data_IF_796081408419
#
_entry.id   IF_796081408419
#
_cell.length_a   1.000
_cell.length_b   1.000
_cell.length_c   1.000
_cell.angle_alpha   90.00
_cell.angle_beta   90.00
_cell.angle_gamma   90.00
#
_symmetry.space_group_name_H-M   'P 1'
#
loop_
_entity.id
_entity.type
_entity.pdbx_description
1 polymer ?
#
# COMPACT_ATOMS: atom_id res chain seq x y z
N UNK A 1 -9.71 25.61 31.08
CA UNK A 1 -10.86 24.04 30.62
C UNK A 1 -11.71 24.82 29.04
N UNK A 2 -11.35 24.03 28.03
CA UNK A 2 -11.52 24.68 27.22
C UNK A 2 -12.23 23.55 25.97
N UNK A 3 -13.07 22.87 26.30
CA UNK A 3 -13.97 21.76 25.87
C UNK A 3 -15.65 22.10 26.26
N UNK A 4 -15.76 21.85 24.80
CA UNK A 4 -17.66 21.90 24.84
C UNK A 4 -17.95 22.93 24.44
N UNK A 5 -18.78 22.81 22.91
CA UNK A 5 -19.90 23.77 22.54
C UNK A 5 -19.59 24.71 21.46
N UNK A 6 -19.10 24.36 20.65
CA UNK A 6 -19.06 25.13 19.27
C UNK A 6 -18.68 24.25 17.85
N UNK A 7 -20.01 23.17 17.76
CA UNK A 7 -20.18 22.51 17.31
C UNK A 7 -21.93 22.60 16.39
N UNK A 8 -22.41 23.91 16.97
CA UNK A 8 -24.12 24.08 16.50
C UNK A 8 -24.45 25.26 15.90
N UNK A 9 -23.44 25.72 15.22
CA UNK A 9 -23.80 27.26 14.22
C UNK A 9 -23.39 26.93 12.84
N UNK A 10 -24.63 26.18 11.98
CA UNK A 10 -24.69 26.87 10.68
C UNK A 10 -23.51 26.65 9.56
N UNK A 11 -23.88 25.48 9.15
CA UNK A 11 -23.39 24.91 7.90
C UNK A 11 -24.90 23.92 7.58
N UNK A 12 -25.22 23.99 6.41
CA UNK A 12 -26.12 23.41 5.68
C UNK A 12 -25.93 21.58 5.74
N UNK A 13 -25.51 21.14 6.55
CA UNK A 13 -24.73 19.53 6.43
C UNK A 13 -25.53 19.02 7.17
N UNK A 14 -26.85 18.49 6.53
CA UNK A 14 -27.53 17.54 6.35
C UNK A 14 -27.32 16.52 5.20
N UNK A 15 -27.04 15.21 5.17
CA UNK A 15 -26.66 14.21 4.50
C UNK A 15 -26.07 14.13 3.01
N UNK A 16 -24.82 14.94 2.96
CA UNK A 16 -23.87 14.26 2.14
C UNK A 16 -22.67 14.75 2.17
N UNK A 17 -22.06 14.27 3.85
CA UNK A 17 -20.57 14.10 3.46
C UNK A 17 -19.94 13.17 2.92
N UNK A 18 -20.63 11.53 3.11
CA UNK A 18 -20.65 10.42 3.09
C UNK A 18 -20.00 10.26 1.39
N UNK A 19 -21.56 11.20 0.68
CA UNK A 19 -21.63 11.19 -0.82
C UNK A 19 -20.42 11.25 -1.82
N UNK A 20 -19.96 10.23 -2.58
CA UNK A 20 -19.06 10.62 -3.58
C UNK A 20 -17.84 10.77 -2.41
N UNK A 21 -17.62 9.94 -1.36
CA UNK A 21 -16.35 9.97 -1.13
C UNK A 21 -15.89 8.21 -1.17
N UNK A 22 -14.73 8.26 -1.61
CA UNK A 22 -13.68 7.16 -1.93
C UNK A 22 -13.26 6.24 -1.38
N UNK A 23 -12.63 6.86 -0.08
CA UNK A 23 -12.08 6.11 1.35
C UNK A 23 -12.40 6.82 2.49
N UNK A 24 -12.30 6.14 3.33
CA UNK A 24 -12.83 6.73 4.89
C UNK A 24 -11.77 5.85 5.69
N UNK A 25 -11.43 6.52 6.96
CA UNK A 25 -10.43 6.50 7.88
C UNK A 25 -11.61 6.70 9.27
N UNK A 26 -11.61 5.31 9.95
CA UNK A 26 -12.53 5.21 10.92
C UNK A 26 -11.33 5.05 12.68
N UNK A 27 -11.22 6.33 12.78
CA UNK A 27 -10.13 6.73 13.19
C UNK A 27 -10.58 6.70 15.43
N UNK A 28 -10.16 5.79 16.39
CA UNK A 28 -10.31 5.84 17.47
C UNK A 28 -9.16 5.80 18.15
N UNK A 29 -9.02 6.26 19.90
CA UNK A 29 -8.17 6.32 20.37
C UNK A 29 -7.76 4.94 21.32
N UNK A 30 -6.36 4.58 21.05
CA UNK A 30 -6.60 3.30 22.02
C UNK A 30 -6.79 3.47 23.41
N UNK A 31 -6.41 4.35 23.72
CA UNK A 31 -6.51 5.08 25.18
C UNK A 31 -8.07 5.10 25.64
N UNK A 32 -8.58 5.40 24.92
CA UNK A 32 -10.30 5.69 25.31
C UNK A 32 -11.28 4.57 24.80
N UNK A 33 -11.46 3.61 25.16
CA UNK A 33 -12.58 2.89 24.90
C UNK A 33 -13.74 3.31 24.37
N UNK A 34 -14.27 4.63 25.25
CA UNK A 34 -15.33 4.92 24.31
C UNK A 34 -15.58 5.77 22.49
N UNK A 35 -14.17 5.78 22.71
CA UNK A 35 -14.08 6.16 21.47
C UNK A 35 -14.33 5.18 20.20
N UNK A 36 -13.97 3.82 20.85
CA UNK A 36 -13.70 2.93 20.07
C UNK A 36 -14.98 2.11 19.85
N UNK A 37 -16.35 2.39 20.86
CA UNK A 37 -17.27 1.87 20.80
C UNK A 37 -18.43 2.77 20.00
N UNK A 38 -18.02 3.98 19.67
CA UNK A 38 -18.60 4.68 18.33
C UNK A 38 -18.30 4.21 16.75
N UNK A 39 -17.38 3.60 16.76
CA UNK A 39 -17.22 3.25 15.20
C UNK A 39 -18.01 2.22 15.17
N UNK A 40 -18.99 1.65 15.50
CA UNK A 40 -20.18 0.80 15.19
C UNK A 40 -21.39 1.32 14.73
N UNK A 41 -21.36 2.47 15.49
CA UNK A 41 -22.62 3.64 15.12
C UNK A 41 -21.82 4.15 13.63
N UNK A 42 -20.50 4.68 13.50
CA UNK A 42 -20.33 5.56 12.47
C UNK A 42 -20.05 4.60 11.19
N UNK A 43 -19.70 3.50 11.55
CA UNK A 43 -19.84 2.38 10.25
C UNK A 43 -21.19 2.22 9.46
N UNK A 44 -21.96 1.93 10.88
CA UNK A 44 -23.30 1.73 10.29
C UNK A 44 -23.59 3.21 9.34
N UNK A 45 -23.37 4.33 10.01
CA UNK A 45 -23.88 5.41 8.87
C UNK A 45 -22.89 5.91 7.85
N UNK A 46 -22.02 5.68 7.65
CA UNK A 46 -21.24 5.14 6.67
C UNK A 46 -21.63 4.31 5.23
N UNK A 47 -22.43 2.92 6.00
CA UNK A 47 -22.73 1.83 5.00
C UNK A 47 -24.02 2.29 4.83
N UNK A 48 -24.96 3.27 5.25
CA UNK A 48 -26.07 3.62 5.01
C UNK A 48 -25.95 4.55 3.96
N UNK A 49 -25.17 5.50 3.76
CA UNK A 49 -25.12 6.16 2.44
C UNK A 49 -23.77 5.88 1.45
N UNK A 50 -23.05 4.91 1.84
CA UNK A 50 -22.04 5.08 0.86
C UNK A 50 -21.19 3.71 1.02
N UNK A 51 -21.80 2.87 0.76
CA UNK A 51 -21.28 0.92 0.63
C UNK A 51 -19.86 0.93 0.17
N UNK A 52 -19.68 1.95 -1.07
CA UNK A 52 -18.82 1.59 -2.38
C UNK A 52 -16.98 2.46 -1.38
N UNK A 53 -17.26 2.80 -0.55
CA UNK A 53 -15.94 3.22 0.05
C UNK A 53 -14.86 2.44 0.32
N UNK A 54 -14.01 2.53 0.31
CA UNK A 54 -12.89 1.93 0.99
C UNK A 54 -12.65 2.28 2.51
N UNK A 55 -12.66 1.16 2.97
CA UNK A 55 -12.60 1.92 4.95
C UNK A 55 -11.60 1.34 5.66
N UNK A 56 -10.89 1.71 6.21
CA UNK A 56 -10.20 1.22 7.33
C UNK A 56 -10.14 1.64 8.38
N UNK A 57 -10.22 0.82 9.73
CA UNK A 57 -10.03 1.41 11.15
C UNK A 57 -8.36 1.88 11.27
N UNK A 58 -8.78 2.63 12.24
CA UNK A 58 -7.64 3.61 12.54
C UNK A 58 -7.84 3.22 14.22
N UNK A 59 -6.40 2.66 15.12
CA UNK A 59 -5.70 2.79 16.24
C UNK A 59 -4.92 3.83 16.62
N UNK A 60 -5.35 5.10 17.08
CA UNK A 60 -4.59 6.24 17.06
C UNK A 60 -4.09 6.17 18.59
N UNK A 61 -2.99 7.23 18.26
CA UNK A 61 -1.87 7.32 20.00
C UNK A 61 -1.46 6.24 20.44
N UNK A 62 -0.59 5.71 19.48
CA UNK A 62 -0.21 4.69 19.51
C UNK A 62 1.03 5.17 20.91
N UNK A 63 2.01 6.41 20.87
CA UNK A 63 2.99 6.50 21.89
C UNK A 63 2.33 6.44 22.86
N UNK A 64 1.48 6.28 23.67
CA UNK A 64 1.03 5.90 25.36
C UNK A 64 0.39 4.91 25.63
N UNK A 65 1.37 3.47 24.85
CA UNK A 65 1.37 1.93 25.71
C UNK A 65 0.92 1.73 26.83
N UNK A 66 1.51 2.61 27.55
CA UNK A 66 0.66 2.19 28.97
C UNK A 66 -0.76 2.87 29.46
N UNK A 67 -1.35 3.51 28.82
CA UNK A 67 -2.69 3.94 28.69
C UNK A 67 -3.60 3.29 27.59
N UNK A 68 -3.34 2.52 27.50
CA UNK A 68 -4.10 1.21 26.60
C UNK A 68 -5.07 0.53 26.87
N UNK A 69 -6.83 0.80 26.60
CA UNK A 69 -7.47 0.69 27.26
C UNK A 69 -8.06 -0.12 26.67
N UNK A 70 -7.82 -0.27 25.34
CA UNK A 70 -8.87 -1.20 24.10
C UNK A 70 -8.12 -2.39 24.22
N UNK A 71 -8.69 -3.54 23.60
CA UNK A 71 -7.80 -5.04 23.69
C UNK A 71 -7.70 -5.30 22.28
N UNK A 72 -6.47 -5.41 21.39
CA UNK A 72 -6.24 -5.85 20.41
C UNK A 72 -6.82 -6.90 19.76
N UNK A 73 -6.98 -7.87 20.70
CA UNK A 73 -8.22 -9.00 20.06
C UNK A 73 -9.60 -8.11 19.76
N UNK A 74 -10.22 -7.44 20.40
CA UNK A 74 -11.77 -6.85 20.37
C UNK A 74 -11.59 -6.26 19.26
N UNK A 75 -10.62 -5.24 18.92
CA UNK A 75 -10.52 -4.35 17.85
C UNK A 75 -10.02 -5.41 16.67
N UNK A 76 -9.73 -6.30 16.78
CA UNK A 76 -8.76 -7.09 15.46
C UNK A 76 -10.42 -8.19 15.14
N UNK A 77 -11.14 -8.85 16.47
CA UNK A 77 -12.58 -9.35 16.21
C UNK A 77 -13.41 -8.40 15.18
N UNK A 78 -13.96 -6.81 15.44
CA UNK A 78 -14.66 -6.21 15.08
C UNK A 78 -13.99 -6.38 13.42
N UNK A 79 -12.97 -5.99 13.29
CA UNK A 79 -12.34 -5.80 11.83
C UNK A 79 -12.39 -6.66 10.75
N UNK A 80 -12.32 -7.80 11.53
CA UNK A 80 -12.50 -9.23 10.90
C UNK A 80 -14.41 -9.48 10.72
N UNK A 81 -14.83 -9.39 11.78
CA UNK A 81 -16.34 -9.37 11.36
C UNK A 81 -17.16 -8.14 10.29
N UNK A 82 -16.25 -6.81 10.10
CA UNK A 82 -16.76 -5.95 9.23
C UNK A 82 -15.73 -5.97 8.37
N UNK A 83 -15.03 -6.71 7.79
CA UNK A 83 -14.37 -7.26 6.72
C UNK A 83 -13.30 -6.07 6.42
N UNK A 84 -12.87 -4.81 7.59
CA UNK A 84 -11.76 -3.93 7.56
C UNK A 84 -10.39 -3.92 7.30
N UNK A 85 -9.90 -3.00 7.05
CA UNK A 85 -8.05 -3.40 7.46
C UNK A 85 -8.19 -2.76 8.95
N UNK A 86 -7.17 -2.76 9.56
CA UNK A 86 -7.15 -2.62 10.90
C UNK A 86 -5.28 -2.05 10.85
N UNK A 87 -5.28 -0.22 11.14
CA UNK A 87 -4.37 0.01 11.26
C UNK A 87 -3.67 0.53 12.44
N UNK A 88 -2.88 1.26 12.89
CA UNK A 88 -2.49 1.86 14.19
C UNK A 88 -1.26 2.82 13.96
N UNK A 89 -1.52 4.07 14.59
CA UNK A 89 -0.78 5.36 14.13
C UNK A 89 -0.52 6.30 15.55
N UNK A 90 0.52 6.93 15.63
CA UNK A 90 0.29 8.04 16.38
C UNK A 90 0.43 9.25 15.61
N UNK A 91 -0.53 9.91 15.44
CA UNK A 91 -0.26 11.32 15.04
C UNK A 91 0.34 12.45 15.34
N UNK A 92 0.76 12.08 17.21
CA UNK A 92 2.50 12.62 17.63
C UNK A 92 3.13 12.59 17.34
N UNK A 93 3.73 11.00 16.67
CA UNK A 93 5.34 11.03 16.34
C UNK A 93 5.70 10.74 14.98
N UNK A 94 4.29 11.34 14.68
CA UNK A 94 3.93 10.81 12.79
C UNK A 94 4.18 8.96 12.21
N UNK A 95 3.96 8.45 13.57
CA UNK A 95 4.36 6.72 13.09
C UNK A 95 3.15 6.05 12.26
N UNK A 96 3.66 5.82 11.28
CA UNK A 96 2.71 5.04 10.54
C UNK A 96 1.72 6.04 9.68
N UNK A 97 1.50 7.04 9.86
CA UNK A 97 0.68 8.23 9.66
C UNK A 97 0.52 8.24 7.72
N UNK A 98 1.79 8.42 7.24
CA UNK A 98 2.22 8.18 5.84
C UNK A 98 1.85 6.67 5.30
N UNK A 99 2.48 5.82 5.53
CA UNK A 99 2.18 4.64 5.57
C UNK A 99 0.16 4.03 5.53
N UNK A 100 -0.40 4.96 6.31
CA UNK A 100 -1.56 4.16 6.35
C UNK A 100 -2.70 5.36 5.25
N UNK A 101 -2.38 6.36 4.93
CA UNK A 101 -2.53 7.34 3.70
C UNK A 101 -2.15 6.82 2.46
N UNK A 102 -1.19 6.55 2.33
CA UNK A 102 -0.50 5.97 0.82
C UNK A 102 -1.45 4.34 0.86
N UNK A 103 -1.19 3.35 1.43
CA UNK A 103 -2.27 2.39 1.33
C UNK A 103 -3.91 2.50 0.97
N UNK A 104 -4.39 3.42 1.52
CA UNK A 104 -5.69 3.64 1.50
C UNK A 104 -5.77 4.41 -0.09
N UNK A 105 -5.06 5.23 -0.35
CA UNK A 105 -4.84 5.66 -1.96
C UNK A 105 -4.26 5.12 -3.05
N UNK A 106 -3.54 3.78 -2.56
CA UNK A 106 -3.56 2.88 -3.69
C UNK A 106 -4.74 1.64 -3.54
N UNK A 107 -5.58 1.60 -2.48
CA UNK A 107 -6.89 0.93 -2.63
C UNK A 107 -7.81 1.45 -3.31
N UNK A 108 -7.97 3.06 -3.05
CA UNK A 108 -9.12 3.47 -3.81
C UNK A 108 -8.40 3.91 -4.85
N UNK A 109 -7.20 3.85 -5.66
CA UNK A 109 -6.75 3.46 -7.27
C UNK A 109 -7.15 2.67 -7.58
N UNK A 110 -6.76 1.78 -7.38
CA UNK A 110 -7.44 -0.03 -7.43
C UNK A 110 -8.57 -0.26 -7.92
N UNK A 111 -9.33 0.42 -6.93
CA UNK A 111 -11.03 0.28 -7.02
C UNK A 111 -11.52 1.14 -8.12
N UNK A 112 -11.14 2.36 -8.16
CA UNK A 112 -11.23 2.82 -9.72
C UNK A 112 -10.93 2.73 -10.84
N UNK A 113 -9.77 1.59 -10.68
CA UNK A 113 -8.87 1.49 -12.19
C UNK A 113 -8.50 2.35 -12.54
N UNK A 114 -7.91 3.34 -12.00
CA UNK A 114 -6.97 4.24 -12.38
C UNK A 114 -5.81 4.04 -12.91
N UNK A 115 -5.19 3.68 -12.16
CA UNK A 115 -4.11 2.80 -12.97
C UNK A 115 -4.17 1.93 -14.01
N UNK A 116 -4.53 1.74 -15.00
CA UNK A 116 -4.01 0.77 -16.25
C UNK A 116 -2.87 0.93 -16.19
N UNK A 117 -2.34 -0.62 -16.05
CA UNK A 117 -0.81 -0.48 -16.89
C UNK A 117 -1.14 -0.52 -18.49
N UNK A 118 -0.66 0.70 -18.73
CA UNK A 118 0.07 0.74 -20.18
C UNK A 118 0.98 -0.55 -20.56
N UNK A 119 0.69 -1.41 -21.92
CA UNK A 119 1.40 -2.59 -22.08
C UNK A 119 2.75 -1.68 -22.27
N UNK A 120 3.71 -1.56 -21.60
CA UNK A 120 5.41 -1.36 -22.26
C UNK A 120 5.52 -1.71 -23.89
N UNK A 121 5.62 -1.00 -24.43
CA UNK A 121 5.47 -1.01 -25.99
C UNK A 121 7.11 -1.11 -25.79
N UNK A 122 7.68 -2.84 -26.36
CA UNK A 122 9.07 -2.91 -26.63
C UNK A 122 9.12 -2.24 -28.02
N UNK A 123 10.12 -1.66 -27.72
CA UNK A 123 11.12 -0.91 -28.90
C UNK A 123 11.86 -1.86 -29.48
N UNK A 124 10.57 -2.70 -30.33
CA UNK A 124 11.69 -2.74 -31.38
C UNK A 124 12.44 -2.33 -32.91
N UNK A 125 13.41 -2.30 -32.18
CA UNK A 125 14.22 -1.20 -33.11
C UNK A 125 14.49 -2.35 -34.81
N UNK A 126 13.62 -2.16 -35.32
CA UNK A 126 13.94 -2.69 -36.46
C UNK A 126 13.83 -1.39 -37.63
N UNK A 127 15.22 -1.30 -38.18
CA UNK A 127 15.11 -0.43 -39.50
C UNK A 127 16.54 -0.60 -39.63
N UNK A 128 16.52 -1.54 -40.90
CA UNK A 128 17.74 -2.54 -41.67
C UNK A 128 17.61 -1.98 -43.14
N UNK A 129 18.66 -1.08 -43.18
CA UNK A 129 19.05 -1.24 -44.90
C UNK A 129 18.46 0.51 -45.60
N UNK A 130 19.04 1.35 -46.47
CA UNK A 130 20.32 1.46 -47.30
C UNK A 130 20.74 2.65 -47.71
N UNK A 131 21.80 2.64 -48.11
CA UNK A 131 22.50 3.76 -49.28
C UNK A 131 22.83 4.75 -48.64
N UNK A 132 24.05 5.42 -48.71
CA UNK A 132 24.88 5.76 -48.67
C UNK A 132 26.25 5.83 -49.63
N UNK A 133 26.97 5.58 -50.54
CA UNK A 133 27.91 5.28 -51.30
C UNK A 133 29.35 6.10 -50.89
N UNK A 134 30.32 4.77 -51.25
CA UNK A 134 31.79 5.47 -51.07
C UNK A 134 32.42 3.91 -51.65
N UNK A 135 32.86 4.22 -52.78
CA UNK A 135 33.93 3.00 -53.56
C UNK A 135 35.29 3.67 -52.74
N UNK A 136 35.62 2.03 -52.91
CA UNK A 136 37.26 1.87 -52.50
C UNK A 136 37.65 0.75 -53.38
N UNK A 137 38.42 0.69 -54.21
CA UNK A 137 38.94 -0.44 -55.18
C UNK A 137 40.04 -1.32 -54.25
N UNK A 138 39.90 -2.20 -54.97
CA UNK A 138 41.02 -3.34 -53.70
C UNK A 138 42.30 -3.22 -54.08
N UNK A 139 43.26 -3.56 -52.98
CA UNK A 139 44.39 -4.10 -53.83
C UNK A 139 44.35 -5.71 -53.04
N UNK A 140 44.50 -6.62 -54.24
CA UNK A 140 45.15 -7.83 -54.08
C UNK A 140 46.26 -8.04 -53.20
N UNK A 141 46.01 -9.34 -52.43
CA UNK A 141 46.86 -10.47 -51.91
C UNK A 141 47.62 -10.14 -50.76
N UNK A 142 46.90 -11.72 -49.84
CA UNK A 142 47.78 -12.56 -48.82
C UNK A 142 48.11 -12.50 -47.83
N UNK A 143 47.59 -13.42 -46.75
CA UNK A 143 48.33 -13.74 -44.89
C UNK A 143 47.68 -13.33 -44.28
N UNK A 144 47.38 -13.80 -42.84
CA UNK A 144 47.33 -14.88 -42.37
C UNK A 144 46.50 -15.60 -41.24
N UNK A 145 46.21 -16.43 -40.95
CA UNK A 145 45.66 -16.98 -39.67
C UNK A 145 46.08 -16.32 -38.39
N UNK A 146 45.44 -15.90 -37.44
CA UNK A 146 46.02 -16.49 -35.83
C UNK A 146 45.59 -15.32 -34.96
N UNK A 147 44.45 -15.81 -34.13
CA UNK A 147 44.08 -15.47 -32.62
C UNK A 147 42.71 -15.36 -32.29
N UNK A 148 41.92 -16.49 -32.06
CA UNK A 148 41.38 -16.99 -30.63
C UNK A 148 42.20 -17.59 -29.77
N UNK A 149 41.83 -16.83 -28.65
CA UNK A 149 41.98 -17.59 -27.35
C UNK A 149 40.95 -18.22 -27.09
N UNK A 150 41.32 -19.35 -26.73
CA UNK A 150 40.16 -20.45 -25.70
C UNK A 150 39.45 -20.19 -24.77
N UNK A 151 38.34 -21.02 -24.60
CA UNK A 151 37.78 -21.39 -23.36
C UNK A 151 38.61 -21.73 -22.07
N UNK A 152 37.89 -21.07 -21.03
CA UNK A 152 37.59 -22.26 -20.03
C UNK A 152 36.63 -21.95 -18.94
N UNK A 153 35.94 -22.39 -18.86
CA UNK A 153 34.72 -23.28 -18.16
C UNK A 153 35.04 -22.80 -16.35
N UNK A 154 33.35 -22.46 -16.07
CA UNK A 154 33.28 -22.53 -14.31
C UNK A 154 32.04 -22.77 -14.25
N UNK A 155 31.49 -24.12 -13.44
CA UNK A 155 30.94 -24.95 -13.23
C UNK A 155 29.58 -24.52 -11.89
N UNK A 156 28.52 -24.89 -12.46
CA UNK A 156 27.40 -24.14 -11.72
C UNK A 156 27.43 -25.12 -10.39
N UNK A 157 26.68 -24.47 -9.45
CA UNK A 157 26.42 -24.93 -7.60
C UNK A 157 25.26 -24.17 -7.33
N UNK A 158 24.00 -24.93 -7.58
CA UNK A 158 22.73 -24.87 -6.38
C UNK A 158 23.38 -24.55 -5.11
N UNK A 159 22.40 -23.79 -4.49
CA UNK A 159 22.12 -24.40 -2.83
C UNK A 159 20.45 -24.47 -2.74
N UNK A 160 20.34 -25.71 -1.88
CA UNK A 160 18.80 -26.25 -1.74
C UNK A 160 18.34 -25.86 -0.25
N UNK A 161 17.34 -25.41 -0.06
CA UNK A 161 16.57 -25.73 0.96
C UNK A 161 16.53 -24.45 2.74
N UNK A 162 15.22 -23.73 2.66
CA UNK A 162 15.05 -24.95 3.85
C UNK A 162 14.03 -23.51 4.33
N UNK A 163 12.54 -24.29 4.69
CA UNK A 163 11.91 -23.73 5.88
C UNK A 163 12.05 -23.58 6.92
N UNK A 164 11.12 -22.49 7.28
CA UNK A 164 11.33 -22.45 8.79
C UNK A 164 9.49 -22.09 9.55
N UNK A 165 8.90 -22.66 9.72
CA UNK A 165 7.59 -22.73 10.73
C UNK A 165 7.88 -22.05 11.81
N UNK A 166 7.45 -21.08 12.64
CA UNK A 166 7.55 -21.27 14.26
C UNK A 166 5.93 -20.53 14.80
N UNK A 167 5.18 -21.53 14.90
CA UNK A 167 4.02 -20.85 15.74
C UNK A 167 4.73 -20.73 17.03
N UNK A 168 4.02 -19.12 17.86
CA UNK A 168 4.10 -18.97 18.81
C UNK A 168 3.32 -17.73 19.13
N UNK A 169 2.27 -17.18 20.08
CA UNK A 169 1.34 -17.44 21.17
C UNK A 169 0.66 -16.28 21.01
N UNK A 170 -0.50 -16.79 21.72
CA UNK A 170 -1.53 -15.33 22.17
C UNK A 170 -1.68 -14.82 23.53
N UNK A 171 -0.82 -13.75 23.21
CA UNK A 171 -0.60 -12.50 23.92
C UNK A 171 -0.97 -11.02 23.45
N UNK A 172 -1.60 -10.81 24.02
CA UNK A 172 -2.46 -9.03 23.58
C UNK A 172 -1.53 -7.86 23.70
N UNK A 173 -0.55 -8.25 22.83
CA UNK A 173 0.01 -7.18 22.71
C UNK A 173 -0.12 -6.39 21.46
N UNK A 174 0.65 -5.05 21.74
CA UNK A 174 0.42 -4.05 20.64
C UNK A 174 1.46 -4.50 19.25
#
# INVERSE_FOLDING_TARGET
MCGENYFNTSILWENSFFRNVDGVLLVYDVTDMSSFLKLSSWLLDLKSENDNAICFIVGNKLDDPNRNAVCVNQVRNFAEEEQLELHYCSAQTGENVNEIFESLALQILEHKQIIRPQPEQELESSDDSMLATYNVVPPTSSVDQTDYPNASSITLHEPVRSRRKKKKKKECTI
#
